data_IF_005756701165
#
_entry.id   IF_005756701165
#
_cell.length_a   1.000
_cell.length_b   1.000
_cell.length_c   1.000
_cell.angle_alpha   90.00
_cell.angle_beta   90.00
_cell.angle_gamma   90.00
#
_symmetry.space_group_name_H-M   'P 1'
#
loop_
_entity.id
_entity.type
_entity.pdbx_description
1 polymer ?
#
# COMPACT_ATOMS: atom_id res chain seq x y z
N UNK A 1 29.27 9.98 19.32
CA UNK A 1 28.54 9.83 20.18
C UNK A 1 27.81 10.94 20.84
N UNK A 2 28.11 12.13 21.33
CA UNK A 2 27.09 12.75 21.80
C UNK A 2 26.41 13.86 20.46
N UNK A 3 26.62 13.44 19.74
CA UNK A 3 25.67 14.04 18.06
C UNK A 3 24.68 12.96 17.73
N UNK A 4 25.40 11.35 17.80
CA UNK A 4 24.66 10.64 17.48
C UNK A 4 23.16 10.63 18.24
N UNK A 5 23.05 11.38 19.48
CA UNK A 5 22.34 11.01 20.70
C UNK A 5 21.42 12.03 20.39
N UNK A 6 21.79 12.98 19.90
CA UNK A 6 20.55 14.60 20.09
C UNK A 6 20.13 14.13 18.45
N UNK A 7 20.97 13.75 17.34
CA UNK A 7 20.14 12.92 15.75
C UNK A 7 19.02 12.02 16.50
N UNK A 8 19.22 10.93 17.30
CA UNK A 8 17.93 10.24 17.94
C UNK A 8 17.03 11.12 18.58
N UNK A 9 17.29 11.66 19.64
CA UNK A 9 16.41 12.65 20.42
C UNK A 9 15.64 13.86 19.32
N UNK A 10 16.15 13.92 18.53
CA UNK A 10 15.62 15.36 17.36
C UNK A 10 14.58 14.01 16.48
N UNK A 11 15.01 12.82 16.06
CA UNK A 11 14.13 12.42 15.57
C UNK A 11 12.82 11.49 15.79
N UNK A 12 13.29 11.15 17.35
CA UNK A 12 12.22 10.83 18.20
C UNK A 12 11.29 11.77 18.11
N UNK A 13 11.38 13.34 18.82
CA UNK A 13 10.71 14.06 19.18
C UNK A 13 9.78 15.17 17.82
N UNK A 14 10.29 14.55 16.53
CA UNK A 14 9.57 15.05 15.40
C UNK A 14 8.46 14.09 15.14
N UNK A 15 8.83 12.54 15.66
CA UNK A 15 7.60 12.35 15.81
C UNK A 15 6.28 11.98 16.54
N UNK A 16 6.74 13.06 17.35
CA UNK A 16 5.00 13.73 18.66
C UNK A 16 5.16 14.87 18.30
N UNK A 17 5.38 15.47 17.38
CA UNK A 17 5.43 17.33 17.02
C UNK A 17 4.04 17.39 15.94
N UNK A 18 2.85 17.54 16.48
CA UNK A 18 1.60 18.09 15.66
C UNK A 18 1.94 18.68 14.17
N UNK A 19 3.24 19.68 14.31
CA UNK A 19 3.38 20.67 13.78
C UNK A 19 4.03 19.73 11.77
N UNK A 20 4.75 18.58 12.58
CA UNK A 20 4.80 17.76 11.36
C UNK A 20 4.21 16.94 10.91
N UNK A 21 2.80 16.82 11.49
CA UNK A 21 1.74 15.82 11.17
C UNK A 21 0.92 16.78 10.06
N UNK A 22 0.65 18.32 10.44
CA UNK A 22 -0.05 19.39 9.55
C UNK A 22 0.65 19.76 8.71
N UNK A 23 1.85 20.21 8.37
CA UNK A 23 2.60 20.48 7.38
C UNK A 23 2.58 19.55 6.42
N UNK A 24 2.22 18.02 6.29
CA UNK A 24 2.41 17.16 5.62
C UNK A 24 1.05 16.64 5.08
N UNK A 25 -0.05 17.16 5.64
CA UNK A 25 -1.19 17.05 5.34
C UNK A 25 -1.58 17.74 4.05
N UNK A 26 -2.42 17.08 2.68
CA UNK A 26 -2.67 17.43 1.80
C UNK A 26 -3.82 16.87 1.40
N UNK A 27 -4.82 18.08 0.76
CA UNK A 27 -6.38 18.05 1.05
C UNK A 27 -6.62 16.77 0.27
N UNK A 28 -5.66 15.70 -0.30
CA UNK A 28 -5.66 14.55 -0.73
C UNK A 28 -5.70 13.67 0.67
N UNK A 29 -4.62 14.04 1.08
CA UNK A 29 -4.76 13.38 2.50
C UNK A 29 -5.92 13.23 3.64
N UNK A 30 -6.11 14.28 3.84
CA UNK A 30 -7.50 14.57 4.73
C UNK A 30 -8.86 14.04 3.63
N UNK A 31 -9.31 14.06 2.61
CA UNK A 31 -9.48 13.48 1.58
C UNK A 31 -9.80 12.03 2.25
N UNK A 32 -8.73 11.15 1.95
CA UNK A 32 -8.29 9.95 2.37
C UNK A 32 -8.71 9.66 3.08
N UNK A 33 -8.52 10.29 4.58
CA UNK A 33 -8.83 9.65 5.87
C UNK A 33 -10.44 9.82 5.74
N UNK A 34 -11.08 10.74 5.65
CA UNK A 34 -12.78 11.19 5.35
C UNK A 34 -13.46 10.02 5.40
N UNK A 35 -12.70 9.70 3.84
CA UNK A 35 -13.92 8.39 2.74
C UNK A 35 -12.91 6.91 2.69
N UNK A 36 -12.14 6.64 3.51
CA UNK A 36 -11.30 5.44 4.31
C UNK A 36 -12.46 4.34 4.31
N UNK A 37 -13.25 4.83 5.39
CA UNK A 37 -14.44 4.19 5.99
C UNK A 37 -15.64 3.76 5.23
N UNK A 38 -15.78 4.54 4.56
CA UNK A 38 -16.93 4.77 3.55
C UNK A 38 -16.64 3.70 1.79
N UNK A 39 -15.59 3.54 1.81
CA UNK A 39 -14.46 2.83 0.84
C UNK A 39 -14.62 1.55 1.03
N UNK A 40 -14.50 1.49 2.16
CA UNK A 40 -14.24 -0.24 2.79
C UNK A 40 -15.16 -0.88 3.27
N UNK A 41 -16.54 -0.11 3.56
CA UNK A 41 -18.04 -0.47 3.53
C UNK A 41 -18.43 -0.62 2.54
N UNK A 42 -18.51 0.19 1.10
CA UNK A 42 -19.11 -0.28 0.26
C UNK A 42 -18.31 -1.33 -0.45
N UNK A 43 -16.93 -1.66 -0.26
CA UNK A 43 -15.88 -2.85 -0.57
C UNK A 43 -16.74 -4.13 -0.39
N UNK A 44 -16.71 -3.72 1.16
CA UNK A 44 -17.40 -5.16 1.54
C UNK A 44 -19.31 -5.33 1.74
N UNK A 45 -19.91 -4.77 1.04
CA UNK A 45 -21.23 -5.02 0.36
C UNK A 45 -20.93 -5.24 -1.10
N UNK A 46 -19.60 -4.59 -1.99
CA UNK A 46 -19.83 -5.38 -2.93
C UNK A 46 -19.75 -6.63 -2.89
N UNK A 47 -18.27 -7.06 -2.09
CA UNK A 47 -17.83 -8.52 -2.22
C UNK A 47 -18.55 -9.47 -1.68
N UNK A 48 -19.52 -8.98 -0.50
CA UNK A 48 -20.80 -10.16 -0.05
C UNK A 48 -21.43 -10.46 -1.09
N UNK A 49 -22.11 -8.83 -2.34
CA UNK A 49 -22.96 -9.27 -3.36
C UNK A 49 -22.80 -10.40 -4.41
N UNK A 50 -21.47 -10.57 -4.55
CA UNK A 50 -20.80 -11.25 -5.76
C UNK A 50 -20.32 -12.87 -5.02
N UNK A 51 -21.04 -13.12 -3.81
CA UNK A 51 -20.80 -14.12 -3.12
C UNK A 51 -19.31 -14.69 -2.38
N UNK A 52 -18.18 -13.25 -1.94
CA UNK A 52 -17.49 -13.57 -1.15
C UNK A 52 -17.47 -12.19 -0.43
N UNK A 53 -18.00 -13.05 1.01
CA UNK A 53 -17.96 -12.26 2.09
C UNK A 53 -16.79 -12.20 2.94
N UNK A 54 -16.23 -10.70 2.98
CA UNK A 54 -14.82 -10.31 3.52
C UNK A 54 -15.18 -9.52 4.41
N UNK A 55 -13.85 -10.40 5.65
CA UNK A 55 -13.61 -9.27 6.83
C UNK A 55 -12.03 -8.74 6.62
N UNK A 56 -12.21 -7.33 6.96
CA UNK A 56 -11.52 -6.70 6.85
C UNK A 56 -10.81 -6.48 8.07
N UNK A 57 -9.33 -6.61 7.97
CA UNK A 57 -8.38 -6.15 9.57
C UNK A 57 -7.76 -4.74 9.05
N UNK A 58 -7.35 -4.39 9.72
CA UNK A 58 -6.36 -2.72 9.80
C UNK A 58 -4.74 -3.87 9.54
N UNK A 59 -3.65 -3.35 8.45
CA UNK A 59 -2.50 -3.81 8.11
C UNK A 59 -1.99 -3.50 8.70
N UNK A 60 -0.96 -4.52 9.49
CA UNK A 60 0.65 -4.22 9.90
C UNK A 60 1.52 -4.03 9.22
N UNK A 61 2.49 -2.97 9.70
CA UNK A 61 4.05 -2.96 8.91
C UNK A 61 4.40 -3.80 8.61
N UNK A 62 5.35 -4.58 7.41
CA UNK A 62 5.48 -5.32 6.73
C UNK A 62 6.96 -4.65 6.56
N UNK A 63 8.30 -6.05 7.05
CA UNK A 63 9.65 -5.98 6.48
C UNK A 63 9.98 -7.31 5.83
N UNK A 64 11.10 -6.84 4.95
CA UNK A 64 11.87 -8.00 4.28
C UNK A 64 12.53 -8.68 5.44
N UNK A 65 12.77 -9.49 4.98
CA UNK A 65 13.61 -10.42 6.04
C UNK A 65 15.09 -10.27 5.35
N UNK A 66 15.17 -9.86 3.71
CA UNK A 66 16.18 -9.93 3.43
C UNK A 66 17.18 -8.49 3.44
N UNK A 67 16.36 -7.64 2.68
CA UNK A 67 16.10 -5.91 2.75
C UNK A 67 15.36 -4.87 4.12
N UNK A 68 16.39 -5.58 5.29
CA UNK A 68 15.48 -4.74 6.50
C UNK A 68 14.81 -3.35 7.12
N UNK A 69 15.60 -2.18 5.16
CA UNK A 69 15.57 -1.23 4.89
C UNK A 69 13.62 -0.60 4.21
N UNK A 70 13.54 -2.20 3.81
CA UNK A 70 12.42 -1.91 3.23
C UNK A 70 11.27 -3.10 3.90
N UNK A 71 10.04 -2.02 3.68
CA UNK A 71 8.74 -2.19 4.46
C UNK A 71 7.64 -1.41 4.13
N UNK A 72 7.01 -2.26 3.87
CA UNK A 72 5.63 -1.77 3.73
C UNK A 72 4.16 -1.67 4.41
N UNK A 73 3.13 -1.13 4.38
CA UNK A 73 1.93 -1.08 4.97
C UNK A 73 1.04 -1.22 3.92
N UNK A 74 0.33 -1.72 3.18
CA UNK A 74 -1.11 -2.19 2.52
C UNK A 74 -2.44 -1.25 3.57
N UNK A 75 -3.12 -0.69 3.01
CA UNK A 75 -4.18 -0.13 3.57
C UNK A 75 -4.95 -1.18 4.74
N UNK A 76 -5.35 -1.89 4.27
CA UNK A 76 -6.29 -3.55 4.68
C UNK A 76 -5.64 -4.69 4.15
N UNK A 77 -5.82 -5.38 5.22
CA UNK A 77 -5.43 -6.69 5.13
C UNK A 77 -7.30 -7.22 5.29
N UNK A 78 -7.73 -8.61 3.89
CA UNK A 78 -8.59 -8.64 3.69
C UNK A 78 -8.54 -10.77 4.30
N UNK A 79 -9.55 -10.81 4.43
CA UNK A 79 -10.16 -12.28 4.91
C UNK A 79 -11.14 -12.63 4.41
N UNK A 80 -11.75 -13.69 3.10
CA UNK A 80 -12.65 -13.95 2.27
C UNK A 80 -12.80 -15.36 3.12
N UNK A 81 -14.10 -15.40 3.87
CA UNK A 81 -14.38 -16.60 4.54
C UNK A 81 -14.80 -17.56 3.57
N UNK A 82 -15.73 -17.21 2.03
CA UNK A 82 -15.45 -18.51 1.19
C UNK A 82 -14.38 -18.93 0.10
N UNK A 83 -13.50 -18.62 0.60
CA UNK A 83 -12.45 -19.50 0.37
C UNK A 83 -11.34 -19.91 0.94
N UNK A 84 -11.63 -21.11 1.59
CA UNK A 84 -11.00 -21.26 3.11
C UNK A 84 -9.40 -21.50 2.49
N UNK A 85 -8.57 -22.34 1.21
CA UNK A 85 -7.57 -22.11 0.74
C UNK A 85 -6.85 -21.34 0.66
N UNK A 86 -7.58 -20.16 -0.13
CA UNK A 86 -7.04 -18.73 -0.46
C UNK A 86 -7.30 -17.33 0.45
N UNK A 87 -7.76 -17.56 1.42
CA UNK A 87 -8.82 -16.95 2.15
C UNK A 87 -8.18 -15.41 2.71
N UNK A 88 -6.37 -15.16 2.37
CA UNK A 88 -5.99 -13.99 2.74
C UNK A 88 -5.42 -13.63 1.41
N UNK A 89 -6.19 -12.28 1.63
CA UNK A 89 -5.26 -11.38 0.71
C UNK A 89 -5.11 -9.59 1.12
N UNK A 90 -4.83 -8.55 0.32
CA UNK A 90 -4.68 -7.05 0.67
C UNK A 90 -5.34 -6.41 -0.29
N UNK A 91 -5.38 -5.68 0.55
CA UNK A 91 -6.34 -4.51 -0.62
C UNK A 91 -5.14 -2.61 -0.11
N UNK A 92 -5.54 -2.09 -1.21
CA UNK A 92 -4.96 -0.87 -0.98
C UNK A 92 -5.80 0.00 -1.70
N UNK A 93 -6.62 0.94 -1.36
CA UNK A 93 -7.91 1.97 -1.58
C UNK A 93 -6.87 3.32 -1.98
N UNK A 94 -7.70 3.54 -3.30
CA UNK A 94 -7.31 5.15 -3.65
C UNK A 94 -8.58 6.23 -3.79
N UNK A 95 -8.20 7.38 -3.48
CA UNK A 95 -9.56 8.41 -3.56
C UNK A 95 -8.98 9.54 -4.19
N UNK A 96 -9.49 9.57 -5.81
CA UNK A 96 -9.05 10.57 -6.77
C UNK A 96 -9.91 11.88 -6.14
N UNK A 97 -9.43 12.94 -5.39
CA UNK A 97 -9.86 13.61 -4.93
C UNK A 97 -10.68 14.70 -6.27
N UNK A 98 -9.79 14.44 -7.22
CA UNK A 98 -10.00 16.32 -8.75
C UNK A 98 -10.99 14.77 -9.39
N UNK A 99 -11.44 13.67 -9.28
CA UNK A 99 -12.34 12.79 -10.29
C UNK A 99 -13.17 11.62 -9.02
N UNK A 100 -13.70 12.49 -7.76
CA UNK A 100 -14.25 12.00 -6.67
C UNK A 100 -16.12 12.09 -7.43
N UNK A 101 -16.36 12.95 -8.31
CA UNK A 101 -17.76 13.04 -8.62
C UNK A 101 -18.00 12.53 -10.09
N UNK A 102 -17.04 11.57 -10.46
CA UNK A 102 -17.23 11.07 -11.58
C UNK A 102 -17.21 9.53 -11.24
N UNK A 103 -17.57 8.80 -11.87
CA UNK A 103 -17.13 7.23 -12.07
C UNK A 103 -15.97 6.81 -12.21
N UNK A 104 -15.19 5.97 -11.45
CA UNK A 104 -13.70 5.49 -11.77
C UNK A 104 -13.49 5.49 -13.42
N UNK A 105 -14.65 4.40 -14.31
CA UNK A 105 -14.55 4.67 -15.61
C UNK A 105 -14.67 6.32 -16.58
N UNK A 106 -15.34 6.85 -15.54
CA UNK A 106 -15.42 8.38 -16.57
C UNK A 106 -14.02 8.69 -16.31
N UNK A 107 -13.44 8.70 -15.18
CA UNK A 107 -12.01 9.51 -14.66
C UNK A 107 -11.20 8.98 -15.93
N UNK A 108 -11.02 7.53 -16.14
CA UNK A 108 -10.31 7.17 -17.10
C UNK A 108 -10.13 8.00 -18.59
N UNK A 109 -11.46 8.88 -18.77
CA UNK A 109 -10.99 9.68 -19.81
C UNK A 109 -10.34 10.73 -19.88
N UNK A 110 -9.31 11.07 -18.79
CA UNK A 110 -8.33 11.86 -18.52
C UNK A 110 -6.85 11.31 -18.82
N UNK A 111 -6.42 11.63 -19.55
CA UNK A 111 -4.55 11.04 -19.71
C UNK A 111 -3.53 10.81 -18.65
N UNK A 112 -3.89 11.85 -17.75
CA UNK A 112 -3.07 11.73 -16.60
C UNK A 112 -3.82 11.17 -15.41
N UNK A 113 -5.04 10.76 -15.31
CA UNK A 113 -5.59 9.87 -14.20
C UNK A 113 -4.64 8.00 -14.44
N UNK A 114 -4.29 7.75 -13.15
CA UNK A 114 -3.77 6.53 -12.94
C UNK A 114 -4.58 5.68 -13.42
N UNK A 115 -5.67 5.23 -13.74
CA UNK A 115 -6.52 4.50 -14.73
C UNK A 115 -6.48 4.37 -15.88
N UNK A 116 -6.62 3.46 -16.75
CA UNK A 116 -6.87 3.54 -18.18
C UNK A 116 -7.69 2.35 -18.18
N UNK A 117 -8.94 2.75 -19.37
CA UNK A 117 -9.63 1.74 -19.87
C UNK A 117 -8.90 0.22 -20.98
N UNK A 118 -9.00 -0.75 -19.89
CA UNK A 118 -8.75 -1.56 -20.89
C UNK A 118 -9.97 -2.99 -20.95
N UNK A 119 -10.06 -3.76 -21.99
CA UNK A 119 -10.96 -3.99 -22.50
C UNK A 119 -12.33 -3.56 -21.97
N UNK A 120 -12.82 -2.72 -21.94
CA UNK A 120 -13.80 -1.71 -21.33
C UNK A 120 -13.73 -1.98 -19.65
N UNK A 121 -12.67 -2.16 -19.09
CA UNK A 121 -12.54 -1.81 -17.58
C UNK A 121 -11.40 -1.23 -17.18
N UNK A 122 -11.64 -0.31 -15.63
CA UNK A 122 -10.66 0.53 -15.45
C UNK A 122 -9.89 -0.48 -15.22
N UNK A 123 -8.37 -0.52 -15.07
CA UNK A 123 -7.26 -1.12 -14.63
C UNK A 123 -6.42 -0.12 -14.25
N UNK A 124 -5.01 -0.46 -13.59
CA UNK A 124 -3.98 0.57 -12.99
C UNK A 124 -3.15 0.17 -14.39
N UNK A 125 -2.57 1.79 -14.14
CA UNK A 125 -1.34 1.69 -15.75
C UNK A 125 -0.25 1.20 -15.02
N UNK A 126 0.12 0.51 -15.99
CA UNK A 126 1.67 -0.04 -15.49
C UNK A 126 2.83 0.44 -15.34
N UNK A 127 2.78 1.69 -15.94
CA UNK A 127 3.79 2.93 -16.08
C UNK A 127 4.00 3.96 -14.61
N UNK A 128 2.63 3.66 -13.70
CA UNK A 128 1.94 4.55 -12.80
C UNK A 128 2.67 4.15 -11.52
N UNK A 129 3.70 5.08 -10.88
CA UNK A 129 3.88 5.02 -9.32
C UNK A 129 3.06 4.44 -8.38
N UNK A 130 1.84 3.81 -8.92
CA UNK A 130 0.97 3.03 -8.23
C UNK A 130 1.21 1.72 -8.50
N UNK A 131 1.64 1.48 -9.57
CA UNK A 131 1.47 0.07 -10.01
C UNK A 131 3.16 -0.57 -9.41
N UNK A 132 4.33 0.31 -9.34
CA UNK A 132 4.91 0.39 -8.83
C UNK A 132 4.92 -0.40 -7.23
N UNK A 133 3.94 0.56 -6.42
CA UNK A 133 3.79 0.58 -5.33
C UNK A 133 3.18 -0.84 -4.48
N UNK A 134 1.94 -1.07 -5.94
CA UNK A 134 1.63 -2.44 -5.53
C UNK A 134 2.53 -3.18 -5.64
N UNK A 135 2.99 -3.66 -6.58
CA UNK A 135 4.23 -4.76 -6.85
C UNK A 135 5.12 -4.65 -5.96
N UNK A 136 5.61 -3.90 -5.21
CA UNK A 136 6.22 -3.42 -3.70
C UNK A 136 5.69 -4.49 -2.61
N UNK A 137 4.45 -4.16 -2.65
CA UNK A 137 3.15 -4.63 -1.14
C UNK A 137 3.28 -6.02 -1.31
N UNK A 138 2.86 -6.50 -2.94
CA UNK A 138 2.71 -7.95 -3.11
C UNK A 138 4.07 -8.98 -2.43
N UNK A 139 5.13 -8.62 -3.07
CA UNK A 139 6.06 -8.84 -2.54
C UNK A 139 7.02 -8.90 -1.09
N UNK A 140 6.65 -7.70 -0.53
CA UNK A 140 6.67 -7.92 0.68
C UNK A 140 5.65 -8.42 1.78
N UNK A 141 4.39 -8.70 1.50
CA UNK A 141 3.51 -9.30 1.61
C UNK A 141 3.45 -11.06 1.70
N UNK A 142 3.59 -11.08 0.61
CA UNK A 142 3.86 -12.63 0.10
C UNK A 142 2.27 -12.98 0.16
N UNK A 143 1.40 -12.00 0.26
CA UNK A 143 -0.29 -12.62 -0.16
C UNK A 143 -0.35 -12.88 -1.35
N UNK A 144 -1.58 -13.68 -0.85
CA UNK A 144 -2.08 -14.72 -2.21
C UNK A 144 -2.68 -13.50 -3.46
N UNK A 145 -3.55 -12.52 -2.76
CA UNK A 145 -4.33 -12.04 -3.92
C UNK A 145 -4.21 -10.46 -3.23
N UNK A 146 -3.87 -9.24 -4.81
CA UNK A 146 -3.70 -8.41 -3.68
C UNK A 146 -4.72 -7.66 -5.16
N UNK A 147 -5.68 -6.15 -4.18
CA UNK A 147 -6.51 -5.77 -5.07
C UNK A 147 -6.19 -4.44 -4.89
N UNK A 148 -6.65 -3.85 -5.72
CA UNK A 148 -6.30 -2.23 -5.73
C UNK A 148 -7.75 -1.59 -6.19
N UNK A 149 -8.46 -0.95 -5.42
CA UNK A 149 -9.27 -0.50 -5.09
C UNK A 149 -9.56 0.83 -5.31
N UNK A 150 -10.26 1.53 -6.49
CA UNK A 150 -10.26 2.52 -6.24
C UNK A 150 -11.62 3.29 -5.93
N UNK A 151 -11.73 4.45 -5.17
CA UNK A 151 -13.32 4.82 -4.73
C UNK A 151 -13.56 5.98 -5.29
N UNK A 152 -14.76 6.11 -5.63
CA UNK A 152 -15.47 7.73 -6.27
C UNK A 152 -16.93 7.47 -5.37
N UNK A 153 -17.34 8.90 -5.47
CA UNK A 153 -18.78 9.11 -5.16
C UNK A 153 -20.25 8.16 -5.68
N UNK A 154 -19.07 7.85 -7.02
CA UNK A 154 -19.94 7.39 -8.51
C UNK A 154 -19.66 5.83 -8.43
N UNK A 155 -18.97 5.43 -7.62
CA UNK A 155 -18.88 3.98 -7.76
C UNK A 155 -17.47 3.22 -7.02
N UNK A 156 -17.24 2.34 -7.19
CA UNK A 156 -16.05 1.27 -7.31
C UNK A 156 -15.26 0.57 -8.29
N UNK A 157 -13.93 0.48 -8.27
CA UNK A 157 -13.37 0.05 -8.98
C UNK A 157 -12.17 -1.10 -8.29
N UNK A 158 -12.54 -1.97 -8.54
CA UNK A 158 -11.59 -3.20 -8.23
C UNK A 158 -10.92 -3.86 -9.31
N UNK A 159 -9.27 -3.75 -9.14
CA UNK A 159 -8.64 -4.53 -9.89
C UNK A 159 -7.89 -6.05 -9.28
N UNK A 160 -7.86 -7.00 -9.70
CA UNK A 160 -7.01 -8.01 -8.60
C UNK A 160 -5.65 -8.03 -9.67
N UNK A 161 -4.50 -7.55 -9.12
CA UNK A 161 -3.55 -7.52 -9.52
C UNK A 161 -2.56 -8.87 -8.88
N UNK A 162 -1.74 -9.30 -9.86
CA UNK A 162 -1.16 -10.50 -9.16
C UNK A 162 0.42 -9.91 -10.08
N UNK A 163 1.57 -10.51 -9.16
CA UNK A 163 2.73 -10.10 -8.87
C UNK A 163 3.60 -10.01 -10.56
N UNK A 164 4.06 -9.05 -10.48
CA UNK A 164 4.97 -9.11 -12.41
C UNK A 164 5.85 -10.04 -12.26
N UNK A 165 5.88 -10.85 -12.61
CA UNK A 165 7.49 -11.65 -12.39
C UNK A 165 8.65 -11.14 -13.78
N UNK A 166 8.08 -10.70 -14.48
CA UNK A 166 9.31 -9.61 -15.49
C UNK A 166 9.97 -8.48 -14.50
N UNK A 167 9.59 -7.81 -13.52
CA UNK A 167 9.42 -7.21 -12.53
C UNK A 167 10.91 -7.48 -11.58
N UNK A 168 10.84 -8.68 -11.17
CA UNK A 168 11.66 -9.75 -10.78
C UNK A 168 13.11 -9.51 -10.36
N UNK A 169 12.94 -9.91 -12.28
CA UNK A 169 14.37 -10.21 -13.06
C UNK A 169 15.45 -8.43 -13.36
N UNK A 170 14.54 -7.68 -12.66
CA UNK A 170 15.20 -5.94 -12.74
C UNK A 170 15.36 -5.62 -11.59
N UNK A 171 17.05 -6.54 -11.24
CA UNK A 171 17.62 -6.55 -9.54
C UNK A 171 17.73 -4.60 -9.70
N UNK A 172 17.70 -3.66 -10.52
CA UNK A 172 17.85 -2.25 -10.55
C UNK A 172 16.68 -1.80 -9.62
N UNK A 173 15.30 -2.50 -10.12
CA UNK A 173 14.55 -1.87 -9.53
C UNK A 173 14.21 -1.71 -8.66
N UNK A 174 14.34 -2.81 -7.26
CA UNK A 174 14.40 -2.53 -6.03
C UNK A 174 15.45 -1.59 -5.09
N UNK A 175 16.13 -1.66 -5.94
CA UNK A 175 17.12 -0.56 -5.47
C UNK A 175 17.45 0.69 -5.54
N UNK A 176 15.86 1.25 -6.72
CA UNK A 176 15.32 2.59 -7.20
C UNK A 176 15.30 3.20 -5.69
N UNK A 177 15.75 4.74 -5.32
CA UNK A 177 15.41 5.51 -4.67
C UNK A 177 13.80 5.78 -4.31
N UNK A 178 13.01 5.66 -5.47
CA UNK A 178 11.32 6.04 -5.45
C UNK A 178 11.13 4.37 -4.46
N UNK A 179 11.42 3.39 -4.88
CA UNK A 179 10.94 2.26 -3.79
C UNK A 179 11.31 2.44 -2.82
N UNK A 180 12.31 2.75 -2.03
CA UNK A 180 12.82 2.93 -1.03
C UNK A 180 12.00 4.15 0.62
N UNK A 181 11.66 5.51 -0.59
CA UNK A 181 11.42 6.51 -0.07
C UNK A 181 10.02 6.45 -0.17
N UNK A 182 8.87 5.20 -0.48
CA UNK A 182 7.57 5.02 -0.55
C UNK A 182 7.39 4.04 0.65
N UNK A 183 8.22 3.22 0.86
CA UNK A 183 8.49 2.47 2.14
C UNK A 183 8.28 3.06 3.54
N UNK A 184 9.82 3.72 3.51
CA UNK A 184 9.40 4.90 4.52
C UNK A 184 8.60 6.11 4.87
N UNK A 185 7.76 6.81 3.80
CA UNK A 185 6.33 7.46 3.96
C UNK A 185 5.12 6.39 4.79
N UNK A 186 4.91 5.30 4.05
CA UNK A 186 4.20 4.80 5.00
C UNK A 186 4.50 4.58 6.53
N UNK A 187 5.97 4.02 6.48
CA UNK A 187 6.19 4.03 7.80
C UNK A 187 5.91 5.04 8.95
N UNK A 188 6.04 6.43 8.64
CA UNK A 188 5.70 7.42 9.04
C UNK A 188 4.21 7.25 9.48
N UNK A 189 3.19 7.16 8.95
CA UNK A 189 2.03 7.12 8.94
C UNK A 189 1.40 5.95 9.99
N UNK A 190 1.91 5.04 10.20
CA UNK A 190 1.49 4.12 10.88
C UNK A 190 2.28 3.88 12.43
N UNK A 191 3.32 4.59 12.56
CA UNK A 191 4.15 4.72 13.80
C UNK A 191 3.03 5.66 14.83
N UNK A 192 1.81 4.81 15.43
CA UNK A 192 0.88 5.00 16.30
C UNK A 192 0.82 4.08 17.28
N UNK A 193 2.13 3.26 18.25
CA UNK A 193 2.04 2.15 19.01
C UNK A 193 3.10 1.97 19.07
N UNK A 194 3.94 1.21 19.61
CA UNK A 194 4.59 0.51 20.37
C UNK A 194 6.37 0.73 19.89
N UNK A 195 7.18 1.39 20.59
CA UNK A 195 8.57 1.63 20.59
C UNK A 195 9.33 0.22 21.34
N UNK A 196 10.18 -0.64 19.71
CA UNK A 196 11.66 -0.73 19.68
C UNK A 196 12.06 -1.89 19.40
N UNK A 197 13.13 -1.19 18.20
CA UNK A 197 13.99 -2.04 17.26
C UNK A 197 15.27 -1.26 17.07
N UNK A 198 16.24 -1.85 18.09
CA UNK A 198 17.42 -1.46 18.54
C UNK A 198 18.31 -2.41 18.10
N UNK A 199 18.95 -2.12 17.38
CA UNK A 199 20.71 -3.09 17.01
C UNK A 199 20.55 -4.11 16.63
N UNK A 200 20.71 -4.79 15.12
CA UNK A 200 21.68 -6.15 15.04
C UNK A 200 22.52 -5.89 13.81
N UNK A 201 24.25 -5.95 14.32
CA UNK A 201 25.35 -5.82 13.20
C UNK A 201 25.00 -6.45 11.90
N UNK A 202 25.22 -6.13 10.33
CA UNK A 202 26.10 -6.96 9.18
C UNK A 202 26.47 -8.26 10.03
N UNK A 203 26.11 -9.38 9.75
CA UNK A 203 26.83 -10.03 8.84
C UNK A 203 26.10 -11.22 8.24
N UNK A 204 26.32 -11.89 6.88
CA UNK A 204 25.93 -12.75 6.19
C UNK A 204 25.09 -13.41 5.48
N UNK A 205 24.91 -14.26 4.25
CA UNK A 205 24.59 -14.96 3.63
C UNK A 205 23.74 -14.48 2.66
N UNK A 206 23.79 -14.61 1.45
CA UNK A 206 23.86 -16.19 0.46
C UNK A 206 22.81 -17.07 0.25
N UNK A 207 22.51 -17.80 -0.87
CA UNK A 207 20.90 -18.96 -0.71
C UNK A 207 19.34 -18.00 -0.63
N UNK A 208 19.26 -17.73 -2.10
CA UNK A 208 17.44 -17.63 -1.70
C UNK A 208 17.51 -18.50 -2.72
N UNK A 209 16.93 -19.80 -1.32
CA UNK A 209 16.43 -20.98 -2.16
C UNK A 209 14.73 -21.42 -1.28
N UNK A 210 13.78 -21.71 -1.28
CA UNK A 210 13.06 -22.46 -0.83
C UNK A 210 12.65 -21.29 -0.47
N UNK A 211 11.30 -20.50 -1.11
CA UNK A 211 9.69 -20.32 -0.78
C UNK A 211 9.63 -19.54 -1.92
N UNK A 212 9.47 -20.42 -3.36
CA UNK A 212 8.99 -20.30 -4.19
C UNK A 212 8.99 -21.35 -4.41
#
# INVERSE_FOLDING_TARGET
MHDANKIEENTRDQHNCKAWTEERRSASTDHGIKYEAVALREYKKHMYGIGHPVKVERSEFFVSPKLFFLGCTPDVKVVDISCPEDQYGVVEVKFPCSKFSVSPAEACSDPNFYLEIKDGIPKLKKDHVYYDQVQGQIALTGAKWYEFVVYTSRGLSIERIHFDEELRNTEQYWNTPIFITFCQLQQKGNMVGNNKLQDLELNYITQVELWI
#
